data_IF_204699795698
#
_entry.id   IF_204699795698
#
_cell.length_a   1.000
_cell.length_b   1.000
_cell.length_c   1.000
_cell.angle_alpha   90.00
_cell.angle_beta   90.00
_cell.angle_gamma   90.00
#
_symmetry.space_group_name_H-M   'P 1'
#
loop_
_entity.id
_entity.type
_entity.pdbx_description
1 polymer ?
#
# COMPACT_ATOMS: atom_id res chain seq x y z
N UNK A 1 15.32 -9.25 25.93
CA UNK A 1 15.22 -9.78 27.39
C UNK A 1 14.65 -8.54 28.23
N UNK A 2 15.44 -7.43 28.59
CA UNK A 2 14.86 -6.16 29.07
C UNK A 2 13.75 -5.97 29.41
N UNK A 3 13.45 -5.62 28.31
CA UNK A 3 11.45 -5.22 28.57
C UNK A 3 10.64 -6.31 29.32
N UNK A 4 10.76 -7.30 29.01
CA UNK A 4 10.38 -8.54 29.82
C UNK A 4 10.54 -8.15 31.49
N UNK A 5 11.40 -7.82 32.23
CA UNK A 5 11.90 -7.14 33.34
C UNK A 5 11.05 -6.19 34.28
N UNK A 6 10.51 -4.98 33.20
CA UNK A 6 9.90 -3.94 33.66
C UNK A 6 8.56 -4.12 33.18
N UNK A 7 7.93 -5.10 32.25
CA UNK A 7 6.60 -5.81 32.12
C UNK A 7 5.73 -6.54 32.69
N UNK A 8 5.34 -5.46 34.07
CA UNK A 8 4.60 -5.93 35.24
C UNK A 8 3.40 -6.22 35.27
N UNK A 9 2.38 -6.42 34.19
CA UNK A 9 1.15 -5.92 33.96
C UNK A 9 0.97 -7.53 32.87
N UNK A 10 -0.06 -8.17 32.78
CA UNK A 10 -0.60 -9.32 32.34
C UNK A 10 -0.82 -8.61 31.17
N UNK A 11 -1.50 -7.42 30.44
CA UNK A 11 -1.20 -7.02 29.08
C UNK A 11 0.27 -6.66 28.16
N UNK A 12 0.92 -6.09 29.40
CA UNK A 12 2.39 -5.84 28.61
C UNK A 12 3.00 -6.89 28.44
N UNK A 13 2.78 -8.25 29.31
CA UNK A 13 3.20 -9.37 28.77
C UNK A 13 3.05 -10.21 27.93
N UNK A 14 1.65 -10.40 27.46
CA UNK A 14 1.00 -10.67 26.30
C UNK A 14 1.11 -9.85 25.33
N UNK A 15 1.05 -8.83 24.75
CA UNK A 15 1.87 -8.34 23.92
C UNK A 15 3.30 -8.12 23.68
N UNK A 16 4.30 -8.30 24.32
CA UNK A 16 5.61 -8.69 24.16
C UNK A 16 5.91 -10.32 23.80
N UNK A 17 4.73 -11.10 24.21
CA UNK A 17 4.76 -12.57 23.53
C UNK A 17 4.49 -12.06 22.03
N UNK A 18 2.85 -11.43 21.69
CA UNK A 18 3.03 -11.14 20.80
C UNK A 18 3.92 -10.44 19.80
N UNK A 19 4.74 -9.69 19.71
CA UNK A 19 5.70 -8.93 19.71
C UNK A 19 6.80 -10.06 19.19
N UNK A 20 7.14 -10.95 20.53
CA UNK A 20 8.02 -11.76 19.75
C UNK A 20 7.93 -12.82 19.13
N UNK A 21 6.85 -13.35 18.58
CA UNK A 21 5.94 -14.11 17.31
C UNK A 21 6.35 -14.02 16.41
N UNK A 22 5.97 -12.28 16.07
CA UNK A 22 5.73 -11.83 15.05
C UNK A 22 7.78 -11.91 14.68
N UNK A 23 8.17 -11.28 15.36
CA UNK A 23 9.83 -11.03 14.95
C UNK A 23 10.30 -12.25 14.66
N UNK A 24 9.87 -13.64 15.93
CA UNK A 24 10.64 -14.88 15.18
C UNK A 24 9.70 -15.06 13.41
N UNK A 25 8.91 -14.81 12.88
CA UNK A 25 8.39 -15.05 11.90
C UNK A 25 9.29 -13.92 10.84
N UNK A 26 9.74 -12.71 11.12
CA UNK A 26 10.64 -11.62 10.37
C UNK A 26 11.75 -11.93 10.68
N UNK A 27 12.59 -12.33 11.75
CA UNK A 27 13.68 -13.34 11.67
C UNK A 27 13.59 -14.66 10.47
N UNK A 28 12.60 -15.45 10.61
CA UNK A 28 12.89 -16.75 9.48
C UNK A 28 12.58 -16.47 7.92
N UNK A 29 12.12 -14.95 7.70
CA UNK A 29 11.98 -14.79 6.38
C UNK A 29 13.17 -14.12 6.09
N UNK A 30 14.33 -13.65 6.73
CA UNK A 30 15.71 -12.34 6.77
C UNK A 30 15.06 -11.62 6.66
N UNK A 31 14.19 -10.97 7.22
CA UNK A 31 14.30 -9.41 7.20
C UNK A 31 14.10 -8.29 8.16
N UNK A 32 14.92 -9.34 8.35
CA UNK A 32 15.44 -8.61 10.11
C UNK A 32 16.03 -7.10 10.01
N UNK A 33 16.87 -6.75 9.02
CA UNK A 33 17.57 -5.64 8.17
C UNK A 33 16.84 -4.27 8.17
N UNK A 34 15.32 -4.90 7.44
CA UNK A 34 13.96 -4.30 7.22
C UNK A 34 13.30 -3.29 8.08
N UNK A 35 13.27 -3.86 9.38
CA UNK A 35 12.63 -3.65 10.69
C UNK A 35 13.18 -3.16 11.32
N UNK A 36 12.51 -1.92 12.31
CA UNK A 36 13.24 -1.71 13.60
C UNK A 36 11.63 -1.82 14.43
N UNK A 37 12.45 -1.82 16.08
CA UNK A 37 11.45 -1.54 16.63
C UNK A 37 11.28 -0.70 17.86
N UNK A 38 9.91 0.03 18.01
CA UNK A 38 9.93 1.34 18.73
C UNK A 38 9.09 1.06 19.83
N UNK A 39 9.56 0.91 21.52
CA UNK A 39 8.67 1.03 22.29
C UNK A 39 7.84 2.80 22.03
N UNK A 40 8.39 3.45 21.64
CA UNK A 40 8.00 4.92 21.84
C UNK A 40 6.87 5.59 21.25
N UNK A 41 6.49 4.85 20.44
CA UNK A 41 5.39 5.04 19.40
C UNK A 41 4.06 4.95 19.93
N UNK A 42 3.46 5.86 20.53
CA UNK A 42 2.27 5.89 20.62
C UNK A 42 0.99 6.59 20.29
N UNK A 43 1.44 6.97 18.80
CA UNK A 43 0.68 7.07 17.62
C UNK A 43 -0.21 6.47 17.31
N UNK A 44 -1.32 6.26 17.54
CA UNK A 44 -2.19 5.14 16.95
C UNK A 44 -3.76 6.13 16.92
N UNK A 45 -4.66 5.27 15.60
CA UNK A 45 -5.82 5.55 15.76
C UNK A 45 -6.66 4.42 16.64
N UNK A 46 -7.16 4.83 17.49
CA UNK A 46 -8.07 3.97 18.58
C UNK A 46 -8.51 2.70 18.45
N UNK A 47 -8.74 2.53 16.96
CA UNK A 47 -9.72 1.07 16.49
C UNK A 47 -8.38 -0.09 16.43
N UNK A 48 -6.80 0.40 16.38
CA UNK A 48 -5.68 -0.75 16.08
C UNK A 48 -5.82 -1.21 18.11
N UNK A 49 -5.91 -2.77 17.84
CA UNK A 49 -5.83 -3.42 19.18
C UNK A 49 -4.87 -4.48 19.51
N UNK A 50 -3.45 -4.22 18.73
CA UNK A 50 -2.48 -4.89 18.83
C UNK A 50 -1.20 -4.33 17.70
N UNK A 51 -0.33 -5.46 17.31
CA UNK A 51 0.78 -4.39 16.73
C UNK A 51 0.47 -3.40 15.69
N UNK A 52 1.30 -2.41 15.68
CA UNK A 52 1.08 -0.89 15.01
C UNK A 52 2.69 -1.14 14.23
N UNK A 53 2.43 -0.35 12.94
CA UNK A 53 3.86 -0.58 12.26
C UNK A 53 3.63 0.63 11.22
N UNK A 54 4.35 1.58 11.24
CA UNK A 54 5.17 2.44 9.95
C UNK A 54 5.66 2.36 9.15
N UNK A 55 5.78 2.38 7.88
CA UNK A 55 6.65 2.37 6.39
C UNK A 55 7.30 3.97 6.31
N UNK A 56 8.63 3.94 6.39
CA UNK A 56 9.29 5.06 5.95
C UNK A 56 10.00 4.39 4.32
N UNK A 57 10.17 6.15 3.77
CA UNK A 57 11.46 5.35 2.59
C UNK A 57 12.50 6.30 2.73
N UNK A 58 13.16 6.13 2.35
CA UNK A 58 14.63 7.22 1.99
C UNK A 58 13.82 8.38 1.20
N UNK A 59 14.38 9.72 1.32
CA UNK A 59 14.04 10.84 0.71
C UNK A 59 12.86 11.19 0.63
N UNK A 60 11.62 10.79 1.71
CA UNK A 60 10.69 10.83 1.69
C UNK A 60 9.74 11.98 2.60
N UNK A 61 10.94 12.07 3.61
CA UNK A 61 11.23 13.20 4.45
C UNK A 61 9.72 12.95 5.64
N UNK A 62 9.02 11.99 5.39
CA UNK A 62 7.35 11.51 6.15
C UNK A 62 7.47 9.82 6.00
N UNK A 63 6.83 9.56 7.40
CA UNK A 63 5.61 7.96 7.21
C UNK A 63 5.07 7.95 5.48
N UNK A 64 5.69 6.79 4.80
CA UNK A 64 4.72 6.71 3.30
C UNK A 64 3.45 5.45 3.75
N UNK A 65 3.27 4.93 4.71
CA UNK A 65 2.08 4.42 4.92
C UNK A 65 2.47 3.54 6.25
N UNK A 66 1.56 2.36 6.74
CA UNK A 66 1.70 1.70 7.95
C UNK A 66 -0.01 1.27 8.19
N UNK A 67 0.33 0.31 8.95
CA UNK A 67 -0.82 -0.69 9.77
C UNK A 67 -0.85 -1.22 11.27
N UNK A 68 -1.94 -2.30 11.06
CA UNK A 68 -1.76 -2.50 12.62
C UNK A 68 -2.99 -3.71 12.25
N UNK A 69 -3.15 -4.28 13.61
CA UNK A 69 -4.18 -5.38 13.79
C UNK A 69 -5.33 -4.44 14.44
N UNK A 70 -6.66 -4.80 14.00
CA UNK A 70 -7.37 -3.83 14.29
C UNK A 70 -9.04 -4.62 14.40
N UNK A 71 -9.25 -5.61 15.45
CA UNK A 71 -10.32 -6.66 15.51
C UNK A 71 -11.32 -5.81 16.04
N UNK A 72 -11.18 -4.82 16.71
CA UNK A 72 -12.54 -4.19 17.24
C UNK A 72 -13.36 -3.27 15.80
N UNK A 73 -12.35 -3.02 15.01
CA UNK A 73 -13.18 -2.08 14.37
C UNK A 73 -14.33 -3.17 13.05
N UNK A 74 -13.53 -4.42 12.85
CA UNK A 74 -15.13 -5.49 12.60
C UNK A 74 -15.90 -5.36 13.76
N UNK A 75 -15.68 -5.51 14.84
CA UNK A 75 -16.66 -5.55 15.87
C UNK A 75 -17.58 -4.56 15.72
N UNK A 76 -17.59 -3.47 15.52
CA UNK A 76 -18.05 -2.33 15.14
C UNK A 76 -19.69 -2.38 14.17
N UNK A 77 -19.13 -2.94 12.72
CA UNK A 77 -20.06 -3.80 11.85
C UNK A 77 -20.65 -4.78 11.91
N UNK A 78 -20.76 -5.60 13.16
CA UNK A 78 -21.66 -6.66 14.03
C UNK A 78 -21.06 -8.22 13.99
N UNK A 79 -19.77 -7.91 14.09
CA UNK A 79 -18.90 -9.13 14.07
C UNK A 79 -17.34 -8.79 14.28
N UNK A 80 -16.80 -9.61 15.36
CA UNK A 80 -15.53 -9.73 15.44
C UNK A 80 -14.85 -10.21 15.22
N UNK A 81 -13.94 -10.34 14.24
CA UNK A 81 -12.80 -10.97 13.30
C UNK A 81 -11.30 -10.95 13.75
N UNK A 82 -10.57 -11.64 13.57
CA UNK A 82 -9.10 -11.17 13.63
C UNK A 82 -9.21 -10.52 12.10
N UNK A 83 -8.11 -9.15 12.40
CA UNK A 83 -8.35 -8.42 11.28
C UNK A 83 -6.69 -7.62 11.11
N UNK A 84 -5.91 -7.34 9.88
CA UNK A 84 -4.91 -6.80 9.87
C UNK A 84 -4.90 -6.62 8.45
N UNK A 85 -4.39 -5.27 8.53
CA UNK A 85 -4.04 -4.75 7.10
C UNK A 85 -3.05 -3.21 7.11
N UNK A 86 -2.58 -3.08 6.06
CA UNK A 86 -2.03 -1.81 5.67
C UNK A 86 -2.53 -0.86 4.70
N UNK A 87 -2.06 0.65 4.80
CA UNK A 87 -2.52 1.79 3.78
C UNK A 87 -0.83 1.91 3.59
N UNK A 88 -1.01 2.66 1.85
CA UNK A 88 0.53 3.31 1.21
C UNK A 88 -0.09 4.34 1.01
N UNK A 89 0.69 5.59 1.07
CA UNK A 89 0.75 7.17 0.21
C UNK A 89 1.50 6.95 -0.82
N UNK A 90 0.50 6.42 -1.91
CA UNK A 90 0.50 6.68 -3.60
C UNK A 90 1.56 8.08 -3.59
N UNK A 91 1.15 9.24 -3.23
CA UNK A 91 1.58 9.91 -3.59
C UNK A 91 2.87 10.63 -3.61
N UNK A 92 3.06 9.89 -2.14
CA UNK A 92 4.44 10.00 -1.33
C UNK A 92 5.44 9.30 -1.99
N UNK A 93 5.09 7.86 -2.55
CA UNK A 93 5.88 7.12 -2.74
C UNK A 93 6.60 7.58 -4.36
N UNK A 94 5.29 7.94 -4.92
CA UNK A 94 5.61 8.67 -6.25
C UNK A 94 6.10 9.43 -6.06
N UNK A 95 6.15 10.56 -5.38
CA UNK A 95 7.45 11.78 -5.24
C UNK A 95 8.32 10.87 -5.02
N UNK A 96 8.86 10.08 -3.64
CA UNK A 96 10.38 9.38 -3.56
C UNK A 96 10.83 9.00 -5.32
N UNK A 97 10.04 7.68 -5.75
CA UNK A 97 10.06 7.32 -7.02
C UNK A 97 10.70 8.56 -8.50
N UNK A 98 9.94 9.36 -8.65
CA UNK A 98 10.04 10.52 -9.77
C UNK A 98 11.77 10.89 -8.87
N UNK A 99 11.64 11.72 -8.26
CA UNK A 99 13.51 11.65 -7.97
C UNK A 99 14.08 11.26 -7.48
N UNK A 100 14.36 9.88 -7.37
CA UNK A 100 15.12 8.93 -7.86
C UNK A 100 15.97 8.69 -8.78
N UNK A 101 15.04 9.27 -9.95
CA UNK A 101 15.61 9.25 -11.49
C UNK A 101 15.48 7.98 -12.41
N UNK A 102 15.37 6.83 -11.33
CA UNK A 102 15.23 5.48 -11.90
C UNK A 102 14.12 5.22 -12.39
N UNK A 103 13.20 5.78 -12.57
CA UNK A 103 11.85 5.40 -13.03
C UNK A 103 11.83 5.61 -14.33
N UNK A 104 12.51 5.14 -15.54
CA UNK A 104 11.90 5.48 -16.59
C UNK A 104 10.72 5.17 -16.95
N UNK A 105 9.91 6.76 -16.98
CA UNK A 105 8.42 6.74 -17.62
C UNK A 105 8.66 6.31 -18.99
N UNK A 106 8.50 5.20 -19.23
CA UNK A 106 7.66 5.05 -20.35
C UNK A 106 6.25 5.19 -20.76
N UNK A 107 6.68 6.61 -20.90
CA UNK A 107 6.21 7.46 -22.06
C UNK A 107 6.05 6.70 -23.95
N UNK A 108 5.27 5.34 -23.75
CA UNK A 108 5.32 4.27 -25.12
C UNK A 108 4.94 6.05 -25.89
N UNK A 109 5.60 6.12 -27.50
CA UNK A 109 5.58 6.77 -28.56
C UNK A 109 3.97 7.38 -28.01
N UNK A 110 3.47 8.92 -27.93
CA UNK A 110 2.65 9.19 -27.87
C UNK A 110 1.69 8.67 -28.49
N UNK A 111 0.74 7.39 -28.83
CA UNK A 111 0.23 6.74 -29.46
C UNK A 111 -0.84 8.03 -30.28
N UNK A 112 -0.54 7.68 -31.93
CA UNK A 112 -0.93 8.70 -32.34
C UNK A 112 -2.41 8.44 -32.51
N UNK A 113 -3.50 8.72 -31.75
CA UNK A 113 -4.67 8.29 -31.83
C UNK A 113 -5.32 8.68 -32.97
N UNK A 114 -5.26 8.11 -34.22
CA UNK A 114 -5.63 7.78 -35.96
C UNK A 114 -7.57 8.49 -35.33
N UNK A 115 -8.10 9.10 -36.13
CA UNK A 115 -9.18 9.68 -36.50
C UNK A 115 -9.73 8.48 -37.62
N UNK A 116 -10.81 8.68 -37.04
CA UNK A 116 -12.14 7.29 -37.77
C UNK A 116 -12.31 8.46 -39.42
N UNK A 117 -12.01 8.07 -40.48
CA UNK A 117 -12.64 8.35 -41.70
C UNK A 117 -14.24 7.82 -42.09
N UNK A 118 -14.55 8.31 -43.01
CA UNK A 118 -15.75 8.04 -43.49
C UNK A 118 -16.42 9.55 -44.13
N UNK A 119 -17.38 9.19 -44.52
CA UNK A 119 -18.16 10.50 -45.54
C UNK A 119 -19.67 10.47 -44.13
N UNK A 120 -19.80 9.78 -43.78
CA UNK A 120 -20.95 9.57 -43.17
C UNK A 120 -20.62 9.30 -41.62
N UNK A 121 -21.73 9.47 -40.65
CA UNK A 121 -21.42 9.46 -39.15
C UNK A 121 -21.90 8.11 -39.26
N UNK A 122 -22.32 6.77 -39.97
CA UNK A 122 -22.41 5.79 -39.28
C UNK A 122 -20.93 4.81 -40.14
N UNK A 123 -20.33 5.57 -41.22
CA UNK A 123 -19.40 5.17 -41.72
C UNK A 123 -17.99 5.31 -40.26
N UNK A 124 -17.30 6.57 -39.58
CA UNK A 124 -16.58 6.52 -38.89
C UNK A 124 -17.06 5.87 -37.96
N UNK A 125 -18.39 5.48 -37.60
CA UNK A 125 -18.41 4.87 -36.24
C UNK A 125 -18.28 3.12 -36.56
N UNK A 126 -18.51 2.61 -38.02
CA UNK A 126 -18.07 1.20 -38.33
C UNK A 126 -16.53 1.01 -38.43
N UNK A 127 -16.31 2.24 -38.81
CA UNK A 127 -14.48 1.71 -39.33
C UNK A 127 -13.73 2.07 -37.27
N UNK A 128 -14.02 3.23 -36.86
CA UNK A 128 -14.03 3.09 -35.37
C UNK A 128 -14.20 1.99 -34.48
N UNK A 129 -14.98 1.65 -34.94
CA UNK A 129 -15.73 -0.45 -34.43
C UNK A 129 -15.00 -1.35 -34.75
N UNK A 130 -14.55 -1.47 -35.59
CA UNK A 130 -13.39 -2.48 -36.43
C UNK A 130 -12.44 -1.94 -35.75
N UNK A 131 -11.35 -0.74 -35.82
CA UNK A 131 -10.44 -0.90 -35.57
C UNK A 131 -10.06 -0.71 -33.99
N UNK A 132 -10.72 -0.17 -33.25
CA UNK A 132 -10.89 -0.45 -31.53
C UNK A 132 -11.11 -1.80 -31.13
N UNK A 133 -12.05 -2.74 -31.85
CA UNK A 133 -11.94 -4.30 -31.98
C UNK A 133 -10.61 -4.99 -31.91
N UNK A 134 -9.35 -4.28 -32.42
CA UNK A 134 -8.23 -4.72 -32.90
C UNK A 134 -7.01 -4.26 -31.79
N UNK A 135 -8.02 -3.64 -30.88
CA UNK A 135 -6.86 -2.42 -30.29
C UNK A 135 -6.29 -1.63 -30.37
N UNK A 136 -6.55 -1.10 -31.78
CA UNK A 136 -6.36 0.54 -32.22
C UNK A 136 -7.16 1.48 -31.43
N UNK A 137 -6.18 2.25 -30.90
CA UNK A 137 -6.74 3.60 -30.22
C UNK A 137 -7.44 4.82 -31.51
N UNK A 138 -8.49 4.85 -31.83
CA UNK A 138 -9.00 5.53 -32.38
C UNK A 138 -10.10 6.78 -31.74
N UNK A 139 -9.67 7.81 -32.21
CA UNK A 139 -10.56 8.63 -32.00
C UNK A 139 -11.72 9.01 -33.13
N UNK A 140 -12.83 9.47 -32.77
CA UNK A 140 -14.35 10.01 -33.53
C UNK A 140 -14.36 11.44 -33.39
N UNK A 141 -13.98 11.82 -34.51
CA UNK A 141 -14.66 13.47 -34.42
C UNK A 141 -15.61 13.88 -35.33
#
# INVERSE_FOLDING_TARGET
EDARAVATGGLARDALDALARTWGVVESLGLSDVFEIDFGDVSGLDYYTGLVFKLYVDGAGARVGGGGRYDDLTASFGRREPATGFVLDLDAITEVIMRGGDFEMKNGPRETISVAEGESMAERFREATGRRARGERIRME
#
